data_IF_845423405389
#
_entry.id   IF_845423405389
#
_cell.length_a   1.000
_cell.length_b   1.000
_cell.length_c   1.000
_cell.angle_alpha   90.00
_cell.angle_beta   90.00
_cell.angle_gamma   90.00
#
_symmetry.space_group_name_H-M   'P 1'
#
loop_
_entity.id
_entity.type
_entity.pdbx_description
1 polymer ?
#
# COMPACT_ATOMS: atom_id res chain seq x y z
N UNK A 1 -20.88 10.02 -61.19
CA UNK A 1 -20.09 8.90 -60.71
C UNK A 1 -19.63 10.46 -59.57
N UNK A 2 -19.93 9.96 -57.82
CA UNK A 2 -19.62 11.09 -57.05
C UNK A 2 -18.68 10.26 -56.58
N UNK A 3 -17.61 11.29 -55.99
CA UNK A 3 -16.44 10.06 -55.35
C UNK A 3 -16.33 10.68 -53.90
N UNK A 4 -16.78 9.75 -52.73
CA UNK A 4 -17.01 10.40 -51.51
C UNK A 4 -15.67 9.63 -50.82
N UNK A 5 -15.01 11.22 -50.20
CA UNK A 5 -13.96 11.39 -49.28
C UNK A 5 -13.97 10.53 -48.11
N UNK A 6 -13.21 9.73 -47.93
CA UNK A 6 -12.72 9.04 -46.37
C UNK A 6 -12.76 10.13 -45.30
N UNK A 7 -13.67 10.24 -44.71
CA UNK A 7 -14.03 10.85 -42.77
C UNK A 7 -12.77 10.12 -42.16
N UNK A 8 -11.82 10.67 -41.85
CA UNK A 8 -11.27 10.57 -40.89
C UNK A 8 -11.49 10.77 -39.24
N UNK A 9 -12.08 9.38 -38.89
CA UNK A 9 -11.92 9.78 -37.28
C UNK A 9 -10.90 9.43 -36.69
N UNK A 10 -10.88 10.59 -36.12
CA UNK A 10 -9.76 10.97 -35.04
C UNK A 10 -10.85 10.63 -33.70
N UNK A 11 -10.36 9.39 -33.05
CA UNK A 11 -10.42 9.33 -31.66
C UNK A 11 -10.09 9.91 -31.14
N UNK A 12 -10.05 11.42 -31.03
CA UNK A 12 -9.80 11.86 -29.67
C UNK A 12 -10.21 10.74 -27.93
N UNK A 13 -9.06 10.26 -28.04
CA UNK A 13 -9.03 10.32 -26.33
C UNK A 13 -9.19 10.92 -25.48
N UNK A 14 -10.63 11.61 -25.37
CA UNK A 14 -10.96 11.91 -24.12
C UNK A 14 -10.31 11.92 -22.75
N UNK A 15 -9.11 12.03 -22.01
CA UNK A 15 -8.55 11.57 -20.84
C UNK A 15 -10.25 12.10 -20.26
N UNK A 16 -10.81 10.44 -19.25
CA UNK A 16 -11.82 11.29 -18.42
C UNK A 16 -10.99 12.01 -17.11
N UNK A 17 -11.56 13.49 -16.56
CA UNK A 17 -11.00 13.82 -15.62
C UNK A 17 -10.82 13.14 -14.53
N UNK A 18 -9.51 13.15 -13.43
CA UNK A 18 -9.12 12.67 -12.48
C UNK A 18 -10.39 12.66 -11.47
N UNK A 19 -11.17 11.34 -11.40
CA UNK A 19 -11.99 11.19 -9.93
C UNK A 19 -11.15 11.42 -9.02
N UNK A 20 -11.93 11.99 -8.49
CA UNK A 20 -11.70 11.89 -7.26
C UNK A 20 -11.39 10.87 -6.26
N UNK A 21 -12.64 9.90 -6.28
CA UNK A 21 -12.47 8.45 -5.77
C UNK A 21 -11.33 7.77 -6.28
N UNK A 22 -10.83 8.21 -7.47
CA UNK A 22 -9.45 7.15 -8.28
C UNK A 22 -8.45 8.01 -7.15
N UNK A 23 -8.12 9.06 -6.88
CA UNK A 23 -7.11 9.95 -6.17
C UNK A 23 -7.14 9.12 -4.90
N UNK A 24 -7.96 8.16 -4.19
CA UNK A 24 -7.90 7.26 -3.29
C UNK A 24 -6.78 6.51 -3.36
N UNK A 25 -6.23 5.72 -4.36
CA UNK A 25 -5.35 4.90 -4.65
C UNK A 25 -3.79 4.85 -4.57
N UNK A 26 -3.91 6.33 -4.30
CA UNK A 26 -2.53 7.34 -4.19
C UNK A 26 -1.48 6.82 -2.69
N UNK A 27 -3.04 6.92 -1.46
CA UNK A 27 -3.09 6.50 -0.16
C UNK A 27 -1.55 5.66 0.04
N UNK A 28 -1.31 4.46 -0.12
CA UNK A 28 -0.44 3.41 -0.12
C UNK A 28 0.62 3.74 -0.16
N UNK A 29 0.61 4.62 -1.01
CA UNK A 29 2.10 4.80 -1.68
C UNK A 29 2.74 5.90 -0.82
N UNK A 30 1.92 6.70 -0.80
CA UNK A 30 2.48 8.01 0.33
C UNK A 30 3.01 7.60 1.65
N UNK A 31 1.47 6.88 2.24
CA UNK A 31 2.01 6.02 4.05
C UNK A 31 3.29 5.82 3.32
N UNK A 32 3.95 4.33 2.76
CA UNK A 32 4.48 3.22 2.78
C UNK A 32 6.04 3.98 2.38
N UNK A 33 6.08 5.60 1.73
CA UNK A 33 7.33 6.55 1.69
C UNK A 33 7.13 7.18 3.55
N UNK A 34 6.47 7.63 3.73
CA UNK A 34 6.69 8.04 5.11
C UNK A 34 6.89 7.20 6.18
N UNK A 35 5.99 5.76 5.72
CA UNK A 35 6.74 5.25 6.88
C UNK A 35 7.88 4.59 7.06
N UNK A 36 8.02 3.85 5.90
CA UNK A 36 10.09 4.25 5.28
C UNK A 36 10.59 5.31 6.12
N UNK A 37 10.53 6.20 5.52
CA UNK A 37 11.39 7.21 6.70
C UNK A 37 11.42 8.10 7.70
N UNK A 38 10.68 7.33 8.28
CA UNK A 38 10.32 6.99 10.16
C UNK A 38 11.40 6.11 10.48
N UNK A 39 11.23 4.69 9.63
CA UNK A 39 12.08 3.24 10.20
C UNK A 39 13.73 3.91 9.67
N UNK A 40 13.89 4.45 8.41
CA UNK A 40 15.16 4.46 7.85
C UNK A 40 16.27 5.02 9.13
N UNK A 41 16.63 5.65 10.13
CA UNK A 41 17.35 5.95 10.75
C UNK A 41 17.93 4.60 11.83
N UNK A 42 16.59 3.90 12.44
CA UNK A 42 16.58 3.35 13.77
C UNK A 42 16.11 1.74 13.65
N UNK A 43 15.43 1.43 12.51
CA UNK A 43 15.08 0.18 12.82
C UNK A 43 15.53 -1.03 12.49
N UNK A 44 17.22 -0.70 11.43
CA UNK A 44 17.57 -2.09 11.45
C UNK A 44 18.46 -2.23 13.02
N UNK A 45 18.95 -1.31 13.68
CA UNK A 45 19.43 -1.60 14.85
C UNK A 45 18.23 -1.73 16.01
N UNK A 46 17.32 -1.20 15.99
CA UNK A 46 16.50 -1.97 16.63
C UNK A 46 15.92 -3.11 16.61
N UNK A 47 15.76 -3.84 15.58
CA UNK A 47 14.87 -5.12 14.81
C UNK A 47 16.54 -6.08 15.47
N UNK A 48 18.00 -5.72 15.33
CA UNK A 48 18.91 -6.78 15.83
C UNK A 48 18.91 -6.53 17.53
N UNK A 49 18.18 -5.76 17.72
CA UNK A 49 18.45 -5.79 19.68
C UNK A 49 17.32 -6.67 20.18
N UNK A 50 16.11 -6.93 19.24
CA UNK A 50 14.91 -7.58 19.38
C UNK A 50 14.76 -9.07 18.81
N UNK A 51 15.18 -9.15 17.67
CA UNK A 51 14.57 -10.21 16.96
C UNK A 51 16.38 -10.95 15.95
N UNK A 52 16.46 -11.09 14.67
CA UNK A 52 17.70 -11.52 14.01
C UNK A 52 18.16 -10.17 13.88
N UNK A 53 19.26 -10.46 13.25
CA UNK A 53 20.55 -9.64 12.97
C UNK A 53 19.72 -8.85 11.74
N UNK A 54 19.52 -7.34 11.46
CA UNK A 54 19.47 -7.31 10.14
C UNK A 54 20.54 -5.15 10.15
N UNK A 55 20.85 -5.65 9.35
CA UNK A 55 21.90 -5.06 8.67
C UNK A 55 21.16 -3.63 7.93
N UNK A 56 21.41 -2.69 8.02
CA UNK A 56 20.73 -1.45 7.20
C UNK A 56 20.91 -1.45 5.69
N UNK A 57 22.12 -2.11 4.85
CA UNK A 57 22.05 -2.77 3.46
C UNK A 57 20.66 -3.90 3.22
N UNK A 58 21.08 -4.97 4.48
CA UNK A 58 19.51 -6.05 4.10
C UNK A 58 18.06 -5.29 4.31
N UNK A 59 17.87 -4.30 4.92
CA UNK A 59 16.78 -3.45 5.53
C UNK A 59 16.32 -2.73 3.94
N UNK A 60 17.12 -1.78 3.71
CA UNK A 60 17.34 -1.61 2.25
C UNK A 60 16.63 -2.18 1.07
N UNK A 61 17.53 -4.09 0.84
CA UNK A 61 17.14 -4.89 -0.20
C UNK A 61 15.53 -5.12 0.15
N UNK A 62 15.04 -5.38 0.88
CA UNK A 62 13.64 -5.88 1.12
C UNK A 62 12.91 -4.58 1.07
N UNK A 63 13.28 -3.37 1.64
CA UNK A 63 11.89 -2.24 1.71
C UNK A 63 11.93 -1.47 -0.02
N UNK A 64 13.10 -1.14 -0.42
CA UNK A 64 13.49 -0.59 -1.88
C UNK A 64 12.34 -1.04 -2.47
N UNK A 65 12.29 -2.73 -3.51
CA UNK A 65 11.88 -3.17 -4.37
C UNK A 65 9.93 -3.58 -3.76
N UNK A 66 10.30 -3.22 -1.97
CA UNK A 66 8.52 -3.33 -2.11
C UNK A 66 8.07 -2.39 -2.15
N UNK A 67 8.66 -1.08 -2.11
CA UNK A 67 8.43 0.72 -1.89
C UNK A 67 8.23 0.80 -3.79
N UNK A 68 8.86 0.01 -4.32
CA UNK A 68 8.69 0.50 -5.84
C UNK A 68 7.67 -0.87 -5.88
N UNK A 69 7.11 -1.18 -5.67
CA UNK A 69 5.82 -2.45 -6.00
C UNK A 69 4.48 -1.91 -5.44
N UNK A 70 4.57 -1.49 -4.20
CA UNK A 70 3.68 -0.64 -3.16
C UNK A 70 3.43 0.76 -4.62
N UNK A 71 4.00 1.25 -4.96
CA UNK A 71 4.02 2.56 -5.98
C UNK A 71 3.44 2.28 -7.35
N UNK A 72 4.21 0.75 -7.81
CA UNK A 72 3.30 0.72 -8.78
C UNK A 72 1.61 0.27 -8.94
N UNK A 73 1.88 -0.52 -8.10
CA UNK A 73 0.35 -0.83 -7.47
C UNK A 73 -0.94 0.00 -7.48
N UNK A 74 -0.26 1.32 -6.49
CA UNK A 74 -1.00 2.60 -6.40
C UNK A 74 -1.20 3.27 -7.59
N UNK A 75 -0.03 3.75 -8.44
CA UNK A 75 -0.36 4.16 -9.66
C UNK A 75 -1.30 3.27 -10.28
N UNK A 76 -1.24 2.13 -11.01
CA UNK A 76 -2.12 0.75 -11.97
C UNK A 76 -3.42 1.58 -11.17
N UNK A 77 -3.84 1.22 -9.80
CA UNK A 77 -5.25 1.23 -9.12
C UNK A 77 -5.66 2.67 -9.27
N UNK A 78 -4.73 3.62 -9.09
CA UNK A 78 -5.29 4.88 -9.60
C UNK A 78 -5.56 5.09 -11.30
N UNK A 79 -5.10 4.53 -11.90
CA UNK A 79 -5.09 4.65 -13.42
C UNK A 79 -6.42 3.88 -14.00
N UNK A 80 -6.66 2.40 -13.52
CA UNK A 80 -7.51 1.67 -13.29
C UNK A 80 -8.91 1.91 -12.62
N UNK A 81 -8.79 2.83 -11.68
CA UNK A 81 -10.19 3.55 -11.29
C UNK A 81 -11.27 2.20 -10.60
N UNK A 82 -11.81 1.12 -11.19
CA UNK A 82 -12.85 1.08 -10.51
C UNK A 82 -12.87 -0.68 -10.23
N UNK A 83 -12.22 -1.68 -10.62
CA UNK A 83 -11.98 -2.91 -10.28
C UNK A 83 -10.70 -3.91 -10.96
N UNK A 84 -10.73 -4.81 -10.83
CA UNK A 84 -9.62 -5.59 -11.12
C UNK A 84 -8.62 -6.03 -10.45
N UNK A 85 -6.98 -6.77 -10.60
CA UNK A 85 -5.95 -7.11 -10.06
C UNK A 85 -5.76 -5.72 -9.09
N UNK A 86 -5.71 -4.90 -9.76
CA UNK A 86 -4.72 -3.50 -9.35
C UNK A 86 -5.43 -2.52 -8.11
N UNK A 87 -6.68 -2.83 -8.03
CA UNK A 87 -7.46 -2.45 -7.02
C UNK A 87 -7.44 -3.15 -5.56
N UNK A 88 -7.51 -4.43 -6.26
CA UNK A 88 -7.37 -5.88 -5.23
C UNK A 88 -5.81 -5.97 -4.08
N UNK A 89 -4.83 -5.35 -5.34
CA UNK A 89 -3.68 -5.51 -4.94
C UNK A 89 -3.54 -4.59 -4.08
N UNK A 90 -4.17 -3.10 -4.31
CA UNK A 90 -3.67 -1.68 -3.59
C UNK A 90 -4.54 -1.53 -1.90
N UNK A 91 -5.51 -2.19 -2.10
CA UNK A 91 -6.17 -3.08 -0.85
C UNK A 91 -5.66 -3.73 0.14
N UNK A 92 -4.85 -4.40 -0.73
CA UNK A 92 -4.30 -5.88 0.11
C UNK A 92 -2.93 -5.07 0.95
N UNK A 93 -2.69 -4.00 0.26
CA UNK A 93 -1.09 -3.44 0.65
C UNK A 93 -1.84 -2.12 1.96
N UNK A 94 -2.56 -1.60 1.45
CA UNK A 94 -3.51 -0.92 2.44
C UNK A 94 -3.60 -1.93 3.90
N UNK A 95 -4.40 -3.14 3.44
CA UNK A 95 -4.54 -4.28 4.66
C UNK A 95 -3.30 -4.18 5.63
N UNK A 96 -2.41 -4.54 4.96
CA UNK A 96 -0.73 -4.69 5.02
C UNK A 96 -0.30 -3.90 6.15
N UNK A 97 -0.26 -2.84 5.98
CA UNK A 97 -0.01 -1.79 6.87
C UNK A 97 -1.02 -1.30 7.69
N UNK A 98 -2.22 -1.92 7.88
CA UNK A 98 -2.76 -2.20 8.97
C UNK A 98 -1.83 -2.92 10.20
N UNK A 99 -1.47 -4.39 9.89
CA UNK A 99 -1.15 -5.15 10.48
C UNK A 99 -0.06 -4.87 10.70
N UNK A 100 1.03 -3.93 10.50
CA UNK A 100 2.40 -3.48 10.23
C UNK A 100 2.44 -2.61 11.27
N UNK A 101 1.30 -1.52 11.33
CA UNK A 101 1.09 -0.59 12.30
C UNK A 101 0.38 -1.23 13.69
N UNK A 102 -0.26 -1.79 13.45
CA UNK A 102 -0.25 -3.02 14.95
C UNK A 102 0.43 -4.01 15.40
N UNK A 103 1.49 -4.25 14.58
CA UNK A 103 3.29 -4.74 14.98
C UNK A 103 3.77 -3.97 15.96
N UNK A 104 3.99 -2.85 15.07
CA UNK A 104 4.79 -1.77 15.56
C UNK A 104 4.26 -1.26 17.30
N UNK A 105 3.00 -0.76 16.89
CA UNK A 105 2.28 -0.22 18.80
C UNK A 105 2.47 -1.78 19.44
N UNK A 106 2.32 -2.51 18.88
CA UNK A 106 2.04 -3.99 19.81
C UNK A 106 3.73 -4.16 20.93
N UNK A 107 4.92 -4.13 19.65
CA UNK A 107 6.54 -3.99 20.06
C UNK A 107 6.34 -3.14 20.88
N UNK A 108 6.05 -1.79 20.66
CA UNK A 108 6.55 -0.70 21.37
C UNK A 108 5.96 -1.00 22.95
N UNK A 109 4.58 -1.72 23.18
CA UNK A 109 3.98 -1.70 24.11
C UNK A 109 4.99 -3.06 24.81
N UNK A 110 5.38 -4.09 24.79
CA UNK A 110 5.57 -5.21 24.86
C UNK A 110 7.53 -5.17 25.14
N UNK A 111 7.90 -3.96 24.68
CA UNK A 111 9.29 -4.09 24.85
C UNK A 111 9.62 -2.65 25.27
N UNK A 112 8.42 -1.98 25.93
CA UNK A 112 8.32 -0.96 26.67
C UNK A 112 9.28 0.49 26.10
N UNK A 113 9.22 0.62 24.68
CA UNK A 113 10.35 1.46 23.96
C UNK A 113 10.09 1.89 22.68
N UNK A 114 10.68 2.54 22.13
CA UNK A 114 9.67 3.15 21.10
C UNK A 114 10.07 2.27 20.03
N UNK A 115 9.42 1.85 19.35
CA UNK A 115 9.43 0.88 18.06
C UNK A 115 9.58 2.00 16.52
N UNK A 116 10.82 2.29 15.82
CA UNK A 116 10.68 3.07 14.83
C UNK A 116 9.61 2.51 13.63
N UNK A 117 8.87 3.25 13.64
CA UNK A 117 7.55 2.89 12.78
C UNK A 117 5.94 3.18 13.44
N UNK A 118 6.17 2.89 14.52
CA UNK A 118 5.28 3.00 15.61
C UNK A 118 4.37 4.94 15.47
N UNK A 119 5.03 5.51 14.89
CA UNK A 119 3.84 7.14 15.18
C UNK A 119 3.53 7.00 13.59
N UNK A 120 3.98 6.87 12.54
CA UNK A 120 3.49 6.76 11.40
C UNK A 120 2.41 5.76 11.40
N UNK A 121 2.61 4.90 12.09
CA UNK A 121 1.55 3.85 12.39
C UNK A 121 0.17 3.66 13.04
N UNK A 122 0.21 4.98 13.96
CA UNK A 122 -0.46 5.30 14.87
C UNK A 122 -1.08 6.50 14.79
N UNK A 123 -0.17 7.41 13.85
CA UNK A 123 -0.87 8.37 13.37
C UNK A 123 -1.23 8.76 11.58
N UNK A 124 -0.82 7.72 11.08
CA UNK A 124 -1.10 7.48 9.45
C UNK A 124 -2.23 6.16 9.14
N UNK A 125 -1.11 5.36 9.63
CA UNK A 125 -1.27 3.75 9.25
C UNK A 125 -2.61 3.40 9.43
N UNK A 126 -3.25 3.09 10.66
CA UNK A 126 -4.17 2.92 11.33
C UNK A 126 -5.94 3.66 10.57
N UNK A 127 -5.41 5.44 10.77
CA UNK A 127 -6.79 6.27 10.79
C UNK A 127 -7.00 6.39 9.01
N UNK A 128 -5.65 6.36 8.09
CA UNK A 128 -5.67 5.93 6.93
C UNK A 128 -6.65 4.52 5.80
N UNK A 129 -5.98 3.74 6.66
CA UNK A 129 -6.83 2.79 6.61
C UNK A 129 -8.22 2.47 6.81
N UNK A 130 -8.74 2.87 8.04
CA UNK A 130 -9.76 2.95 8.03
C UNK A 130 -10.55 3.75 7.18
N UNK A 131 -10.49 5.23 6.52
CA UNK A 131 -10.70 6.40 5.81
C UNK A 131 -10.75 5.38 4.44
N UNK A 132 -9.87 4.92 4.05
CA UNK A 132 -9.37 4.01 2.82
C UNK A 132 -10.43 3.02 2.65
N UNK A 133 -10.50 2.04 3.60
CA UNK A 133 -11.40 0.95 3.57
C UNK A 133 -13.29 1.33 3.54
N UNK A 134 -13.45 2.25 4.19
CA UNK A 134 -14.65 3.61 4.47
C UNK A 134 -14.70 3.18 2.67
N UNK A 135 -14.06 4.49 2.15
CA UNK A 135 -14.20 4.72 0.65
C UNK A 135 -14.11 3.02 -0.18
N UNK A 136 -13.56 2.43 -0.30
CA UNK A 136 -13.51 1.52 -0.80
C UNK A 136 -14.83 0.52 -0.87
N UNK A 137 -15.46 0.67 0.39
CA UNK A 137 -17.17 0.20 0.67
C UNK A 137 -17.96 1.26 0.28
N UNK A 138 -17.79 2.25 0.26
CA UNK A 138 -19.10 3.46 -0.27
C UNK A 138 -19.10 3.38 -1.87
N UNK A 139 -17.73 3.37 -2.01
CA UNK A 139 -17.69 3.60 -3.27
C UNK A 139 -17.63 2.25 -4.23
N UNK A 140 -18.01 0.89 -4.01
CA UNK A 140 -18.22 -0.20 -4.20
C UNK A 140 -17.34 -0.37 -5.43
N UNK A 141 -15.68 -0.16 -4.97
CA UNK A 141 -14.42 -0.41 -5.52
C UNK A 141 -14.00 -1.98 -5.71
N UNK A 142 -14.34 -3.05 -4.61
CA UNK A 142 -14.43 -4.23 -4.75
C UNK A 142 -15.81 -5.23 -4.42
N UNK A 143 -16.56 -6.19 -5.31
CA UNK A 143 -17.14 -6.67 -4.22
C UNK A 143 -16.75 -7.76 -3.14
N UNK A 144 -17.23 -8.32 -2.92
CA UNK A 144 -17.35 -9.05 -1.39
C UNK A 144 -16.11 -10.31 -1.70
N UNK A 145 -16.13 -11.10 -2.79
CA UNK A 145 -14.76 -12.07 -2.85
C UNK A 145 -13.63 -11.01 -3.38
N UNK A 146 -14.15 -10.34 -4.05
CA UNK A 146 -12.34 -9.27 -4.02
C UNK A 146 -11.93 -8.82 -2.91
N UNK A 147 -12.86 -8.34 -2.11
CA UNK A 147 -13.07 -8.08 -0.56
C UNK A 147 -11.85 -8.90 0.28
N UNK A 148 -12.55 -9.91 0.17
CA UNK A 148 -11.97 -11.04 0.92
C UNK A 148 -10.47 -11.47 0.04
N UNK A 149 -10.22 -11.91 -1.03
CA UNK A 149 -9.06 -11.70 -0.90
C UNK A 149 -7.91 -11.24 -1.22
N UNK A 150 -8.26 -9.65 -1.06
CA UNK A 150 -7.68 -8.27 -0.83
C UNK A 150 -7.05 -8.22 0.86
N UNK A 151 -8.26 -8.86 1.83
CA UNK A 151 -7.48 -8.62 2.99
C UNK A 151 -6.62 -10.25 3.44
N UNK A 152 -6.82 -11.59 2.97
CA UNK A 152 -6.34 -12.07 2.99
C UNK A 152 -4.95 -12.16 2.45
N UNK A 153 -4.44 -11.47 1.44
CA UNK A 153 -3.52 -11.67 0.33
C UNK A 153 -2.91 -10.02 1.48
N UNK A 154 -3.47 -8.91 1.96
CA UNK A 154 -2.97 -8.50 2.88
C UNK A 154 -2.48 -8.49 4.14
N UNK A 155 -2.96 -9.36 4.62
CA UNK A 155 -2.49 -10.53 6.17
C UNK A 155 -1.31 -11.21 5.62
N UNK A 156 -1.16 -12.20 4.40
CA UNK A 156 -0.13 -12.65 4.22
C UNK A 156 1.15 -11.81 3.40
N UNK A 157 1.14 -10.66 2.67
CA UNK A 157 2.18 -9.84 3.30
C UNK A 157 2.47 -9.38 4.49
N UNK A 158 1.82 -8.95 5.61
CA UNK A 158 1.96 -8.67 7.03
C UNK A 158 2.94 -9.61 7.44
N UNK A 159 2.46 -11.23 7.56
CA UNK A 159 3.04 -12.62 8.10
C UNK A 159 4.41 -12.75 7.58
N UNK A 160 4.25 -12.40 5.98
CA UNK A 160 5.66 -12.32 5.15
C UNK A 160 6.78 -11.31 5.37
N UNK A 161 6.37 -10.35 5.81
CA UNK A 161 7.39 -8.85 5.86
C UNK A 161 8.07 -9.47 7.50
N UNK A 162 7.05 -9.60 8.60
CA UNK A 162 7.03 -9.63 10.06
C UNK A 162 8.00 -11.40 10.06
N UNK A 163 7.70 -12.39 9.62
CA UNK A 163 8.41 -13.36 9.17
C UNK A 163 9.82 -13.09 9.21
N UNK A 164 9.98 -12.00 7.85
CA UNK A 164 11.93 -11.68 7.86
C UNK A 164 12.40 -11.20 8.81
N UNK A 165 12.05 -10.82 9.45
CA UNK A 165 12.45 -10.03 11.07
C UNK A 165 13.14 -11.53 12.30
N UNK A 166 13.02 -12.52 11.62
CA UNK A 166 13.49 -13.91 12.54
C UNK A 166 13.90 -14.79 11.55
N UNK A 167 15.03 -14.69 10.08
CA UNK A 167 16.26 -14.86 9.46
C UNK A 167 17.34 -14.48 9.46
#
# INVERSE_FOLDING_TARGET
MKIDSPTTSTKNGARTPLSLGSALFIIPGIYYILHTLEELPYFAPWVSRHFADLSPLTFALFEIPAILFVLLVSYKAFVKQRHGVWVILAVAAQVQFAFNALFHLSTAFLFNEYSPGMVTGAVLGLPLTIFFMDRVWQEKRLNHKELSIAIVLGATFAAAAISLLFI
#
